data_IF_745109561611
#
_entry.id   IF_745109561611
#
_cell.length_a   1.000
_cell.length_b   1.000
_cell.length_c   1.000
_cell.angle_alpha   90.00
_cell.angle_beta   90.00
_cell.angle_gamma   90.00
#
_symmetry.space_group_name_H-M   'P 1'
#
loop_
_entity.id
_entity.type
_entity.pdbx_description
1 polymer ?
#
# COMPACT_ATOMS: atom_id res chain seq x y z
N UNK A 1 26.60 31.91 17.09
CA UNK A 1 25.86 31.19 17.80
C UNK A 1 24.05 30.75 17.08
N UNK A 2 24.22 29.82 17.17
CA UNK A 2 23.25 29.37 16.25
C UNK A 2 21.81 29.54 16.19
N UNK A 3 21.09 29.73 15.90
CA UNK A 3 19.56 29.62 15.90
C UNK A 3 18.56 28.19 17.23
N UNK A 4 19.45 27.27 16.86
CA UNK A 4 19.14 26.14 17.77
C UNK A 4 20.01 25.87 19.25
N UNK A 5 20.74 26.79 19.27
CA UNK A 5 21.28 27.23 20.24
C UNK A 5 20.66 28.09 21.57
N UNK A 6 19.53 29.41 20.79
CA UNK A 6 18.94 30.02 21.16
C UNK A 6 17.94 29.42 21.63
N UNK A 7 17.20 28.77 20.47
CA UNK A 7 15.39 28.30 21.24
C UNK A 7 16.07 27.12 22.10
N UNK A 8 17.00 26.44 22.50
CA UNK A 8 17.37 25.53 23.24
C UNK A 8 17.48 26.45 25.37
N UNK A 9 17.98 27.13 25.04
CA UNK A 9 18.19 28.48 26.16
C UNK A 9 16.80 28.76 26.72
N UNK A 10 16.08 29.26 25.72
CA UNK A 10 14.54 29.81 26.11
C UNK A 10 14.38 29.14 26.53
N UNK A 11 14.17 27.88 26.11
CA UNK A 11 12.86 27.01 27.13
C UNK A 11 13.54 26.11 28.44
N UNK A 12 14.66 26.57 28.61
CA UNK A 12 14.72 26.17 29.99
C UNK A 12 14.24 27.37 30.91
N UNK A 13 14.39 28.85 30.72
CA UNK A 13 13.84 29.48 31.29
C UNK A 13 12.51 30.41 31.50
N UNK A 14 11.86 30.00 30.51
CA UNK A 14 10.15 30.13 30.54
C UNK A 14 8.95 29.39 31.16
N UNK A 15 9.67 28.76 32.47
CA UNK A 15 8.78 27.88 32.45
C UNK A 15 8.81 28.31 34.37
N UNK A 16 8.15 29.66 34.85
CA UNK A 16 7.87 29.50 35.93
C UNK A 16 6.41 29.00 35.96
N UNK A 17 5.81 28.05 36.34
CA UNK A 17 4.36 27.75 36.61
C UNK A 17 4.12 28.69 37.72
N UNK A 18 3.43 29.42 37.38
CA UNK A 18 2.17 30.14 38.32
C UNK A 18 0.76 29.22 38.44
N UNK A 19 0.94 28.70 39.49
CA UNK A 19 -0.56 27.93 39.79
C UNK A 19 -1.62 28.97 40.30
N UNK A 20 -2.27 29.85 39.97
CA UNK A 20 -3.66 30.46 40.56
C UNK A 20 -4.87 30.68 39.53
N UNK A 21 -6.12 29.95 39.89
CA UNK A 21 -7.12 29.51 39.24
C UNK A 21 -7.43 30.73 38.25
N UNK A 22 -7.82 29.98 37.20
CA UNK A 22 -8.36 30.69 35.71
C UNK A 22 -7.92 31.43 34.83
N UNK A 23 -6.68 31.08 34.63
CA UNK A 23 -5.71 31.80 33.28
C UNK A 23 -4.62 30.78 32.56
N UNK A 24 -4.61 30.37 31.60
CA UNK A 24 -3.45 30.04 30.65
C UNK A 24 -2.98 31.22 30.09
N UNK A 25 -1.61 31.53 30.24
CA UNK A 25 -1.05 32.61 29.68
C UNK A 25 0.43 31.84 28.72
N UNK A 26 0.14 32.25 27.35
CA UNK A 26 1.44 31.57 26.87
C UNK A 26 2.19 33.31 26.20
N UNK A 27 3.52 33.20 26.96
CA UNK A 27 4.29 34.19 26.61
C UNK A 27 5.32 33.71 25.06
N UNK A 28 5.12 33.96 23.92
CA UNK A 28 5.94 33.97 22.97
C UNK A 28 6.53 34.86 22.37
N UNK A 29 7.98 35.43 22.42
CA UNK A 29 9.02 36.27 22.49
C UNK A 29 8.47 37.66 21.22
N UNK A 30 7.55 37.43 20.56
CA UNK A 30 7.06 38.81 19.38
C UNK A 30 5.76 38.80 19.28
N UNK A 31 4.60 38.64 20.10
CA UNK A 31 3.52 39.18 19.57
C UNK A 31 2.42 38.22 20.80
N UNK A 32 1.77 39.05 21.99
CA UNK A 32 1.07 38.70 23.07
C UNK A 32 -0.53 37.90 22.17
N UNK A 33 -0.70 37.06 22.61
CA UNK A 33 -1.79 36.63 22.08
C UNK A 33 -2.88 36.31 23.10
N UNK A 34 -3.94 37.38 23.35
CA UNK A 34 -4.53 37.08 24.60
C UNK A 34 -5.94 36.37 24.14
N UNK A 35 -6.52 35.55 24.44
CA UNK A 35 -7.99 35.19 24.47
C UNK A 35 -8.17 35.32 25.46
N UNK A 36 -9.40 36.34 25.97
CA UNK A 36 -10.30 36.11 26.99
C UNK A 36 -11.66 36.14 26.29
N UNK A 37 -12.54 35.31 26.75
CA UNK A 37 -14.72 35.24 26.96
C UNK A 37 -14.67 36.26 27.30
N UNK A 38 -14.78 37.89 26.84
CA UNK A 38 -15.46 38.47 26.84
C UNK A 38 -15.78 39.32 25.84
N UNK A 39 -16.22 40.04 24.94
CA UNK A 39 -16.68 41.05 24.28
C UNK A 39 -16.06 42.33 24.11
N UNK A 40 -14.91 42.70 23.70
CA UNK A 40 -15.25 44.38 22.60
C UNK A 40 -14.69 44.96 22.09
N UNK A 41 -13.55 45.82 20.87
CA UNK A 41 -13.13 47.01 20.72
C UNK A 41 -11.71 46.70 20.01
N UNK A 42 -11.76 46.82 18.94
CA UNK A 42 -10.50 47.31 18.03
C UNK A 42 -9.33 46.50 18.33
N UNK A 43 -9.44 45.19 17.03
CA UNK A 43 -8.13 45.16 16.59
C UNK A 43 -8.74 45.02 14.81
N UNK A 44 -8.77 45.69 14.30
CA UNK A 44 -9.04 45.77 12.73
C UNK A 44 -7.94 46.50 12.28
N UNK A 45 -7.03 46.83 12.50
CA UNK A 45 -6.00 47.53 12.02
C UNK A 45 -4.33 47.37 11.79
N UNK A 46 -4.24 45.87 12.15
CA UNK A 46 -2.48 45.69 11.99
C UNK A 46 -2.62 43.87 11.91
N UNK A 47 -3.58 43.34 11.37
CA UNK A 47 -3.52 42.06 10.58
C UNK A 47 -3.74 41.89 8.73
N UNK A 48 -2.56 42.60 8.47
CA UNK A 48 -2.18 42.03 6.96
C UNK A 48 -1.18 41.15 6.61
N UNK A 49 -0.93 40.21 7.80
CA UNK A 49 0.18 39.52 7.59
C UNK A 49 0.01 37.90 8.38
N UNK A 50 -1.30 37.92 9.00
CA UNK A 50 -1.58 36.33 9.95
C UNK A 50 -1.91 35.22 9.33
N UNK A 51 -1.53 35.09 7.48
CA UNK A 51 -1.77 34.04 6.98
C UNK A 51 -0.35 32.96 7.00
N UNK A 52 0.69 34.12 7.07
CA UNK A 52 1.87 33.14 7.49
C UNK A 52 2.05 32.63 8.25
N UNK A 53 1.64 33.36 9.66
CA UNK A 53 2.12 33.00 10.83
C UNK A 53 1.63 31.66 11.15
N UNK A 54 0.47 31.60 11.03
CA UNK A 54 -0.55 30.27 11.00
C UNK A 54 0.30 29.36 10.76
N UNK A 55 0.66 28.70 9.69
CA UNK A 55 0.99 27.85 8.73
C UNK A 55 2.56 27.18 9.40
N UNK A 56 3.40 28.15 10.30
CA UNK A 56 4.57 28.22 10.61
C UNK A 56 4.07 27.79 12.07
N UNK A 57 3.25 28.27 13.08
CA UNK A 57 2.41 27.51 14.03
C UNK A 57 1.74 26.25 13.82
N UNK A 58 1.41 25.65 13.13
CA UNK A 58 0.82 24.45 12.64
C UNK A 58 2.08 23.21 12.37
N UNK A 59 3.17 23.39 11.60
CA UNK A 59 4.29 23.15 11.46
C UNK A 59 5.00 22.86 12.97
N UNK A 60 4.83 24.01 13.65
CA UNK A 60 5.69 23.54 14.97
C UNK A 60 4.97 22.72 16.00
N UNK A 61 3.36 23.07 15.99
CA UNK A 61 2.93 22.06 17.09
C UNK A 61 2.44 20.89 16.88
N UNK A 62 2.34 20.85 15.61
CA UNK A 62 2.58 19.25 14.92
C UNK A 62 4.16 18.56 15.36
N UNK A 63 5.50 19.29 15.05
CA UNK A 63 6.09 18.78 15.44
C UNK A 63 6.36 18.26 17.06
N UNK A 64 5.56 18.99 17.80
CA UNK A 64 5.52 18.47 19.40
C UNK A 64 4.84 17.53 19.34
N UNK A 65 3.41 17.60 18.96
CA UNK A 65 2.89 16.60 19.41
C UNK A 65 3.17 14.84 18.80
N UNK A 66 4.11 15.01 17.50
CA UNK A 66 5.07 13.84 16.84
C UNK A 66 6.00 13.51 17.55
N UNK A 67 6.35 13.92 18.66
CA UNK A 67 8.07 13.74 19.11
C UNK A 67 9.01 14.35 17.89
N UNK A 68 8.75 15.21 17.64
CA UNK A 68 9.95 16.21 16.87
C UNK A 68 10.26 15.93 15.27
N UNK A 69 9.13 14.86 14.86
CA UNK A 69 9.64 14.10 13.65
C UNK A 69 8.58 14.79 12.30
N UNK A 70 8.98 15.66 11.79
CA UNK A 70 7.74 15.38 10.78
C UNK A 70 7.34 14.38 10.02
N UNK A 71 6.06 14.18 9.65
CA UNK A 71 5.58 12.73 9.18
C UNK A 71 6.83 12.56 7.85
N UNK A 72 6.77 11.11 7.79
CA UNK A 72 7.57 10.59 6.56
C UNK A 72 6.98 11.09 5.59
N UNK A 73 7.53 10.93 4.23
CA UNK A 73 6.64 11.03 3.26
C UNK A 73 6.58 10.02 2.88
N UNK A 74 6.49 8.44 3.03
CA UNK A 74 5.82 7.03 2.65
C UNK A 74 4.32 6.94 3.70
N UNK A 75 4.42 7.86 4.83
CA UNK A 75 3.42 7.84 5.84
C UNK A 75 2.08 8.77 4.98
N UNK A 76 3.07 10.16 4.78
CA UNK A 76 1.68 10.57 4.27
C UNK A 76 1.10 10.17 2.62
N UNK A 77 2.01 9.50 2.06
CA UNK A 77 1.81 8.94 0.49
C UNK A 77 0.37 7.88 0.93
N UNK A 78 0.61 7.28 1.85
CA UNK A 78 0.08 5.89 2.39
C UNK A 78 -1.63 6.59 2.84
N UNK A 79 -1.86 7.76 3.46
CA UNK A 79 -2.53 8.72 3.90
C UNK A 79 -3.44 9.25 3.04
N UNK A 80 -2.84 9.96 2.01
CA UNK A 80 -3.05 10.39 1.14
C UNK A 80 -3.92 9.54 0.01
N UNK A 81 -3.25 8.43 -0.36
CA UNK A 81 -3.59 7.35 -1.59
C UNK A 81 -4.85 6.95 -0.68
N UNK A 82 -5.10 6.48 0.80
CA UNK A 82 -6.16 6.25 1.71
C UNK A 82 -7.75 7.53 1.38
N UNK A 83 -7.42 8.31 1.45
CA UNK A 83 -8.16 9.34 1.34
C UNK A 83 -8.81 9.53 -0.29
N UNK A 84 -8.26 9.13 -1.01
CA UNK A 84 -8.66 9.04 -2.28
C UNK A 84 -9.14 8.23 -2.77
N UNK A 85 -8.93 6.65 -2.01
CA UNK A 85 -10.02 5.61 -2.24
C UNK A 85 -10.72 5.38 -1.44
N UNK A 86 -11.08 6.35 -0.60
CA UNK A 86 -12.69 6.84 0.30
C UNK A 86 -13.02 7.49 -0.86
N UNK A 87 -12.67 8.60 -1.53
CA UNK A 87 -13.74 9.75 -1.67
C UNK A 87 -13.62 9.72 -3.12
N UNK A 88 -13.12 8.82 -4.06
CA UNK A 88 -12.39 9.24 -5.48
C UNK A 88 -11.73 10.57 -6.18
N UNK A 89 -12.05 11.69 -5.36
CA UNK A 89 -11.18 12.84 -5.20
C UNK A 89 -10.90 13.28 -4.05
N UNK A 90 -9.88 14.34 -3.78
CA UNK A 90 -9.85 14.69 -2.75
C UNK A 90 -9.38 16.73 -2.76
N UNK A 91 -9.46 17.20 -2.13
CA UNK A 91 -8.71 18.69 -2.44
C UNK A 91 -7.38 18.53 -1.46
N UNK A 92 -6.81 19.69 -1.79
CA UNK A 92 -5.66 19.70 -1.18
C UNK A 92 -5.63 20.63 0.32
N UNK A 93 -6.82 21.08 0.62
CA UNK A 93 -7.15 22.13 1.92
C UNK A 93 -7.55 20.93 2.82
N UNK A 94 -8.38 19.79 2.24
CA UNK A 94 -8.87 18.93 3.14
C UNK A 94 -8.01 17.99 3.29
N UNK A 95 -6.83 17.34 2.55
CA UNK A 95 -5.61 16.96 3.39
C UNK A 95 -4.95 17.93 3.94
N UNK A 96 -4.88 18.94 4.03
CA UNK A 96 -4.41 19.33 4.86
C UNK A 96 -4.32 19.68 6.28
N UNK A 97 -5.89 19.99 6.38
CA UNK A 97 -6.40 20.01 7.66
C UNK A 97 -6.44 18.26 8.20
N UNK A 98 -7.04 17.23 7.65
CA UNK A 98 -6.99 16.07 7.90
C UNK A 98 -5.33 15.43 8.23
N UNK A 99 -4.18 15.66 7.77
CA UNK A 99 -2.86 14.97 8.20
C UNK A 99 -1.87 15.96 8.47
N UNK A 100 -2.52 17.52 8.91
CA UNK A 100 -1.75 18.27 9.93
C UNK A 100 -0.62 18.74 8.09
N UNK A 101 -0.78 18.95 7.60
CA UNK A 101 0.43 19.28 6.31
C UNK A 101 0.20 20.73 5.98
N UNK A 102 1.58 21.49 5.73
CA UNK A 102 1.57 22.47 4.80
C UNK A 102 0.91 22.34 3.31
N UNK A 103 0.38 23.11 3.04
CA UNK A 103 -0.02 23.40 1.95
C UNK A 103 0.89 22.80 0.57
N UNK A 104 2.22 23.78 0.85
CA UNK A 104 3.49 23.30 -0.29
C UNK A 104 3.98 22.14 -0.20
N UNK A 105 4.00 21.70 1.08
CA UNK A 105 4.44 20.18 1.21
C UNK A 105 3.83 19.18 0.42
N UNK A 106 2.06 19.16 0.54
CA UNK A 106 1.13 18.33 0.27
C UNK A 106 1.52 18.44 -1.64
N UNK A 107 1.45 19.69 -2.33
CA UNK A 107 1.95 19.93 -3.01
C UNK A 107 2.66 18.95 -3.65
N UNK A 108 3.94 19.81 -3.51
CA UNK A 108 5.12 18.55 -3.79
C UNK A 108 4.98 17.05 -3.35
N UNK A 109 4.04 16.70 -2.62
CA UNK A 109 3.99 14.83 -2.41
C UNK A 109 2.80 14.63 -3.76
N UNK A 110 1.91 15.64 -3.98
CA UNK A 110 1.07 15.16 -5.47
C UNK A 110 1.63 15.13 -6.56
N UNK A 111 3.20 16.06 -6.56
CA UNK A 111 3.72 16.35 -7.78
C UNK A 111 4.72 14.93 -7.89
N UNK A 112 5.27 14.14 -6.71
CA UNK A 112 5.87 12.87 -6.65
C UNK A 112 4.55 11.91 -7.34
N UNK A 113 3.59 11.82 -6.46
CA UNK A 113 2.48 11.29 -6.38
C UNK A 113 1.48 10.73 -8.05
N UNK A 114 1.68 11.81 -8.86
CA UNK A 114 1.49 12.44 -10.08
C UNK A 114 2.78 11.45 -11.14
N UNK A 115 4.01 12.03 -11.14
CA UNK A 115 5.18 11.22 -11.68
C UNK A 115 5.31 9.79 -11.63
N UNK A 116 5.04 9.04 -10.00
CA UNK A 116 4.59 7.51 -9.94
C UNK A 116 3.49 7.29 -10.83
N UNK A 117 2.36 7.91 -11.10
CA UNK A 117 1.25 7.38 -11.46
C UNK A 117 0.24 7.10 -10.73
N UNK A 118 0.38 7.27 -9.70
CA UNK A 118 -0.62 7.14 -8.44
C UNK A 118 -1.66 7.77 -8.27
N UNK A 119 -1.54 9.26 -8.91
CA UNK A 119 -3.27 10.00 -8.52
C UNK A 119 -2.85 11.04 -10.09
N UNK A 120 -3.94 11.56 -10.38
CA UNK A 120 -3.89 12.67 -11.39
C UNK A 120 -4.61 13.93 -10.92
N UNK A 121 -3.59 15.04 -10.84
CA UNK A 121 -3.94 16.03 -10.12
C UNK A 121 -5.05 16.83 -10.82
N UNK A 122 -5.90 17.45 -10.52
CA UNK A 122 -6.91 18.34 -10.72
C UNK A 122 -6.96 19.55 -10.04
N UNK A 123 -7.53 21.10 -10.13
CA UNK A 123 -7.80 22.05 -10.09
C UNK A 123 -7.59 22.33 -8.70
N UNK A 124 -6.72 22.13 -7.49
CA UNK A 124 -6.82 22.28 -6.22
C UNK A 124 -6.64 20.71 -5.52
N UNK A 125 -6.84 20.12 -6.41
CA UNK A 125 -6.62 18.57 -5.13
C UNK A 125 -5.79 17.54 -6.22
N UNK A 126 -6.48 16.32 -6.06
CA UNK A 126 -6.16 15.22 -6.87
C UNK A 126 -7.64 13.94 -7.36
N UNK A 127 -7.33 13.10 -8.17
CA UNK A 127 -8.34 12.15 -7.90
C UNK A 127 -7.49 10.81 -8.13
N UNK A 128 -7.79 9.43 -8.41
CA UNK A 128 -7.26 8.52 -8.12
C UNK A 128 -7.93 8.36 -9.73
N UNK A 129 -6.41 7.96 -10.59
CA UNK A 129 -6.57 7.41 -12.27
C UNK A 129 -7.80 6.29 -12.53
N UNK A 130 -8.45 6.73 -11.89
CA UNK A 130 -9.46 5.47 -12.82
C UNK A 130 -9.23 5.74 -14.61
N UNK A 131 -8.10 4.99 -14.62
CA UNK A 131 -8.40 4.92 -16.22
C UNK A 131 -8.33 3.42 -16.36
N UNK A 132 -9.31 3.42 -17.20
CA UNK A 132 -10.16 2.49 -18.08
C UNK A 132 -8.35 2.30 -18.87
N UNK A 133 -8.29 0.63 -18.78
CA UNK A 133 -7.11 0.14 -19.02
C UNK A 133 -6.13 -0.28 -17.73
N UNK A 134 -6.90 -0.52 -16.57
CA UNK A 134 -6.35 -1.88 -15.78
C UNK A 134 -4.78 -1.93 -15.49
N UNK A 135 -4.03 -1.65 -16.73
CA UNK A 135 -2.62 -2.08 -16.89
C UNK A 135 -1.76 -1.47 -15.46
N UNK A 136 -2.11 -0.76 -15.39
CA UNK A 136 -1.15 0.44 -14.38
C UNK A 136 -1.43 0.33 -12.71
N UNK A 137 -2.43 0.39 -12.15
CA UNK A 137 -2.83 0.13 -10.91
C UNK A 137 -1.58 -0.04 -9.58
N UNK A 138 -1.01 0.79 -9.06
CA UNK A 138 0.15 0.28 -8.32
C UNK A 138 -0.18 -0.57 -7.09
N UNK A 139 0.70 -1.25 -6.73
CA UNK A 139 0.77 -2.83 -5.81
C UNK A 139 0.10 -2.22 -4.65
N UNK A 140 0.35 -0.89 -4.34
CA UNK A 140 -0.67 -0.45 -2.73
C UNK A 140 -2.04 -0.31 -2.78
N UNK A 141 -2.24 -0.17 -3.96
CA UNK A 141 -3.67 0.18 -4.16
C UNK A 141 -4.08 -1.08 -3.89
N UNK A 142 -4.01 -2.03 -4.78
CA UNK A 142 -4.82 -3.55 -4.78
C UNK A 142 -4.29 -4.11 -3.93
N UNK A 143 -3.38 -3.66 -2.77
CA UNK A 143 -3.17 -4.33 -1.36
C UNK A 143 -4.47 -3.58 -0.86
N UNK A 144 -4.77 -2.93 -0.85
CA UNK A 144 -6.23 -2.14 0.39
C UNK A 144 -7.84 -2.62 -1.01
N UNK A 145 -7.78 -2.95 -2.13
CA UNK A 145 -8.55 -3.43 -2.84
C UNK A 145 -9.04 -4.82 -2.09
N UNK A 146 -10.60 -5.04 -1.86
CA UNK A 146 -10.93 -6.68 -1.56
C UNK A 146 -10.68 -7.03 -0.88
N UNK A 147 -9.61 -6.90 0.27
CA UNK A 147 -9.01 -7.52 1.74
C UNK A 147 -10.03 -8.64 2.38
N UNK A 148 -11.40 -8.06 2.85
CA UNK A 148 -12.26 -9.50 3.21
C UNK A 148 -12.00 -10.58 2.21
N UNK A 149 -12.00 -10.52 1.03
CA UNK A 149 -12.34 -11.78 0.22
C UNK A 149 -10.86 -12.00 0.17
N UNK A 150 -9.56 -11.60 0.26
CA UNK A 150 -8.65 -12.25 0.28
C UNK A 150 -7.95 -12.98 1.33
N UNK A 151 -8.76 -12.38 2.39
CA UNK A 151 -8.29 -12.80 3.60
C UNK A 151 -9.04 -14.23 4.23
N UNK A 152 -10.46 -14.39 3.56
CA UNK A 152 -10.72 -15.51 3.12
C UNK A 152 -9.99 -16.53 2.76
N UNK A 153 -10.07 -16.05 1.44
CA UNK A 153 -9.16 -17.13 0.05
C UNK A 153 -7.54 -17.30 0.87
N UNK A 154 -6.60 -16.72 1.66
CA UNK A 154 -6.00 -16.96 2.28
C UNK A 154 -5.89 -17.82 3.39
N UNK A 155 -7.26 -18.12 4.41
CA UNK A 155 -7.61 -18.86 5.27
C UNK A 155 -7.44 -19.95 4.93
N UNK A 156 -8.48 -20.41 3.39
CA UNK A 156 -8.71 -21.48 2.75
C UNK A 156 -7.17 -22.10 2.25
N UNK A 157 -6.24 -21.01 1.42
CA UNK A 157 -5.04 -21.12 0.74
C UNK A 157 -3.89 -21.71 1.85
N UNK A 158 -4.01 -21.05 2.99
CA UNK A 158 -2.84 -21.92 3.87
C UNK A 158 -3.23 -23.42 4.27
N UNK A 159 -4.46 -24.06 4.20
CA UNK A 159 -4.85 -25.14 4.96
C UNK A 159 -4.06 -26.10 3.81
N UNK A 160 -3.90 -25.51 2.74
CA UNK A 160 -3.47 -26.78 1.61
C UNK A 160 -1.67 -26.66 1.71
N UNK A 161 -0.99 -25.89 2.57
CA UNK A 161 0.00 -25.86 3.06
C UNK A 161 0.59 -26.76 4.12
N UNK A 162 1.73 -28.13 3.71
CA UNK A 162 2.19 -28.76 4.31
C UNK A 162 3.95 -28.14 4.93
N UNK A 163 4.21 -28.58 6.64
CA UNK A 163 5.50 -28.61 6.72
C UNK A 163 6.36 -29.12 6.09
N UNK A 164 7.75 -28.78 4.92
CA UNK A 164 8.46 -29.36 4.33
C UNK A 164 7.86 -28.66 3.09
N UNK A 165 7.07 -27.86 2.93
CA UNK A 165 6.64 -27.79 1.54
C UNK A 165 7.62 -26.42 0.33
N UNK A 166 7.77 -26.72 -0.70
CA UNK A 166 9.09 -25.90 -1.23
C UNK A 166 7.20 -24.97 -2.47
N UNK A 167 6.81 -23.94 -1.51
CA UNK A 167 5.97 -22.73 -2.22
C UNK A 167 6.72 -22.04 -3.38
N UNK A 168 5.98 -21.68 -4.31
CA UNK A 168 5.80 -20.51 -5.23
C UNK A 168 4.52 -19.87 -4.77
N UNK A 169 5.53 -18.71 -4.92
CA UNK A 169 4.39 -17.76 -4.55
C UNK A 169 4.66 -16.16 -5.45
N UNK A 170 3.47 -15.94 -6.35
CA UNK A 170 3.58 -14.77 -7.63
C UNK A 170 3.49 -13.87 -6.79
N UNK A 171 4.06 -12.50 -7.66
CA UNK A 171 4.23 -10.99 -7.05
C UNK A 171 2.43 -10.52 -6.87
N UNK A 172 1.58 -11.01 -6.49
CA UNK A 172 0.09 -10.88 -6.35
C UNK A 172 -0.38 -10.44 -5.14
N UNK A 173 -0.72 -9.32 -5.10
CA UNK A 173 -1.71 -9.19 -3.49
C UNK A 173 -2.49 -9.71 -2.91
N UNK A 174 -3.23 -10.84 -3.74
CA UNK A 174 -3.85 -11.92 -3.07
C UNK A 174 -2.95 -13.14 -2.58
N UNK A 175 -1.78 -13.64 -3.11
CA UNK A 175 -0.86 -14.13 -2.99
C UNK A 175 -0.21 -13.76 -1.78
N UNK A 176 0.25 -12.42 -1.71
CA UNK A 176 0.42 -11.93 -0.27
C UNK A 176 0.33 -12.29 0.62
N UNK A 177 -1.33 -12.01 0.64
CA UNK A 177 -2.67 -12.24 1.72
C UNK A 177 -2.04 -13.67 2.82
N UNK A 178 -1.45 -14.41 2.31
CA UNK A 178 -1.13 -16.09 2.82
C UNK A 178 -0.05 -15.95 3.87
N UNK A 179 1.04 -15.13 3.35
CA UNK A 179 2.24 -15.01 4.06
C UNK A 179 2.13 -14.81 5.87
N UNK A 180 1.52 -13.79 6.21
CA UNK A 180 1.00 -13.86 7.51
C UNK A 180 0.65 -15.05 8.71
N UNK A 181 -0.45 -16.20 7.58
CA UNK A 181 -1.04 -17.52 8.25
C UNK A 181 0.34 -18.08 8.01
N UNK A 182 1.56 -18.15 7.03
CA UNK A 182 2.52 -19.46 7.73
C UNK A 182 3.53 -19.15 8.41
N UNK A 183 3.42 -18.26 9.94
CA UNK A 183 4.13 -18.06 10.78
C UNK A 183 4.02 -19.20 12.06
N UNK A 184 2.71 -19.99 12.09
CA UNK A 184 3.26 -21.44 12.34
C UNK A 184 4.13 -22.72 12.20
N UNK A 185 4.49 -22.40 10.68
CA UNK A 185 5.16 -23.60 10.11
C UNK A 185 6.65 -23.57 9.99
N UNK A 186 7.70 -24.51 10.18
CA UNK A 186 8.70 -24.40 10.38
C UNK A 186 10.17 -24.97 9.33
N UNK A 187 9.22 -25.62 8.30
CA UNK A 187 10.06 -25.99 7.28
C UNK A 187 9.42 -25.89 6.07
N UNK A 188 9.21 -24.20 5.79
CA UNK A 188 8.74 -24.00 4.47
C UNK A 188 10.14 -23.72 3.68
N UNK A 189 10.18 -23.43 2.62
CA UNK A 189 10.99 -22.84 1.50
C UNK A 189 9.93 -22.36 0.55
N UNK A 190 10.31 -20.61 0.42
CA UNK A 190 9.10 -19.82 -0.38
C UNK A 190 9.59 -19.34 -1.59
N UNK A 191 9.57 -19.31 -2.75
CA UNK A 191 10.10 -18.79 -3.52
C UNK A 191 8.93 -17.74 -4.20
N UNK A 192 9.59 -16.50 -4.31
CA UNK A 192 8.51 -15.37 -4.47
C UNK A 192 9.30 -14.15 -5.62
N UNK A 193 8.52 -13.74 -6.45
CA UNK A 193 8.87 -12.87 -7.65
C UNK A 193 8.46 -11.40 -6.73
N UNK A 194 7.90 -11.38 -5.72
CA UNK A 194 7.99 -10.20 -5.38
C UNK A 194 8.87 -9.48 -3.97
N UNK A 195 9.26 -8.11 -4.32
CA UNK A 195 10.05 -8.07 -3.81
C UNK A 195 9.68 -7.77 -2.29
N UNK A 196 8.94 -7.32 -2.16
CA UNK A 196 7.93 -6.97 -0.59
C UNK A 196 7.60 -8.09 -0.17
N UNK A 197 7.08 -9.54 -0.72
CA UNK A 197 6.81 -10.47 -0.21
C UNK A 197 8.06 -11.47 0.22
N UNK A 198 9.33 -11.20 -0.35
CA UNK A 198 10.85 -11.67 0.24
C UNK A 198 10.91 -10.80 1.82
N UNK A 199 10.75 -9.48 1.29
CA UNK A 199 10.88 -9.24 2.53
C UNK A 199 10.46 -9.12 3.98
N UNK A 200 9.00 -9.39 3.79
CA UNK A 200 8.08 -10.14 4.78
C UNK A 200 8.75 -11.58 5.25
N UNK A 201 8.59 -12.09 4.52
CA UNK A 201 8.82 -13.03 4.45
C UNK A 201 10.37 -13.57 5.55
N UNK A 202 11.12 -12.92 5.09
CA UNK A 202 12.49 -12.64 5.95
C UNK A 202 12.40 -12.39 7.58
N UNK A 203 11.83 -11.36 7.69
CA UNK A 203 11.03 -10.84 9.02
C UNK A 203 10.40 -11.94 9.57
N UNK A 204 9.76 -12.85 9.29
CA UNK A 204 9.46 -13.97 9.77
C UNK A 204 10.29 -15.03 9.73
N UNK A 205 11.23 -15.25 9.84
CA UNK A 205 12.70 -16.17 9.64
C UNK A 205 12.41 -17.11 8.86
N UNK A 206 11.20 -17.18 7.59
CA UNK A 206 11.14 -18.17 6.54
C UNK A 206 12.06 -18.64 5.47
N UNK A 207 12.53 -19.31 5.52
CA UNK A 207 13.57 -19.82 4.61
C UNK A 207 12.68 -19.66 2.77
N UNK A 208 13.69 -18.15 2.26
CA UNK A 208 13.06 -17.71 1.10
C UNK A 208 14.10 -17.76 0.20
N UNK A 209 13.50 -17.72 -1.22
CA UNK A 209 14.51 -17.11 -2.34
C UNK A 209 13.60 -16.17 -2.92
N UNK A 210 14.17 -14.96 -3.56
CA UNK A 210 13.57 -14.46 -4.62
C UNK A 210 14.45 -14.55 -5.54
N UNK A 211 13.35 -14.70 -6.76
CA UNK A 211 13.56 -15.06 -8.07
C UNK A 211 14.26 -14.40 -8.76
N UNK A 212 14.74 -12.38 -8.44
CA UNK A 212 16.04 -11.86 -9.12
C UNK A 212 15.48 -11.50 -10.43
N UNK A 213 16.08 -10.59 -10.74
CA UNK A 213 15.91 -10.17 -11.78
C UNK A 213 16.04 -8.65 -12.77
N UNK A 214 14.71 -8.47 -13.30
CA UNK A 214 14.50 -6.63 -13.70
C UNK A 214 13.24 -6.48 -12.63
N UNK A 215 13.11 -5.52 -11.89
CA UNK A 215 12.13 -4.85 -11.40
C UNK A 215 11.19 -4.53 -12.09
N UNK A 216 9.43 -4.94 -12.03
CA UNK A 216 8.58 -3.71 -12.73
C UNK A 216 7.64 -3.37 -11.49
N UNK A 217 8.58 -1.68 -11.72
CA UNK A 217 8.38 -0.65 -10.40
C UNK A 217 6.71 -0.69 -9.99
N UNK A 218 6.07 -0.99 -10.76
CA UNK A 218 4.64 -0.46 -10.68
C UNK A 218 3.75 -2.07 -9.33
N UNK A 219 4.67 -3.16 -9.12
CA UNK A 219 3.81 -4.58 -9.14
C UNK A 219 5.01 -4.88 -8.26
N UNK A 220 6.37 -4.24 -8.22
CA UNK A 220 7.69 -4.36 -6.77
C UNK A 220 7.96 -6.14 -7.62
N UNK A 221 7.27 -6.32 -8.03
CA UNK A 221 7.55 -7.95 -8.67
C UNK A 221 8.65 -7.93 -9.73
N UNK A 222 9.83 -9.09 -9.52
CA UNK A 222 11.13 -9.29 -10.39
C UNK A 222 10.50 -10.02 -11.62
N UNK A 223 11.15 -9.74 -12.94
CA UNK A 223 10.81 -9.88 -14.25
C UNK A 223 11.82 -10.19 -15.13
N UNK A 224 11.86 -11.33 -16.22
CA UNK A 224 12.68 -11.14 -17.05
C UNK A 224 13.62 -12.77 -17.55
N UNK A 225 14.22 -12.45 -18.13
CA UNK A 225 14.76 -14.11 -17.78
C UNK A 225 15.62 -14.77 -17.30
N UNK A 226 16.40 -13.55 -16.16
CA UNK A 226 16.98 -14.23 -15.23
C UNK A 226 15.99 -14.86 -14.19
N UNK A 227 14.62 -13.79 -13.92
CA UNK A 227 13.56 -14.15 -12.63
C UNK A 227 13.26 -15.77 -13.34
N UNK A 228 12.86 -15.68 -14.84
CA UNK A 228 12.37 -17.12 -15.07
C UNK A 228 13.42 -17.83 -14.97
N UNK A 229 14.54 -18.32 -15.49
CA UNK A 229 15.93 -19.04 -14.88
C UNK A 229 16.12 -19.57 -13.59
N UNK A 230 15.78 -18.74 -12.67
CA UNK A 230 15.65 -19.34 -11.24
C UNK A 230 14.31 -20.06 -11.24
N UNK A 231 13.66 -19.72 -11.41
CA UNK A 231 12.12 -20.34 -11.11
C UNK A 231 12.36 -21.76 -12.46
N UNK A 232 12.93 -21.97 -12.95
CA UNK A 232 13.00 -23.37 -13.87
C UNK A 232 14.40 -24.07 -13.01
N UNK A 233 15.01 -23.44 -12.27
CA UNK A 233 16.25 -23.93 -11.11
C UNK A 233 15.29 -25.03 -9.87
N UNK A 234 14.07 -24.78 -10.04
CA UNK A 234 13.40 -25.10 -8.48
C UNK A 234 12.23 -25.83 -8.75
N UNK A 235 11.60 -26.74 -8.08
CA UNK A 235 10.38 -27.53 -8.31
C UNK A 235 10.08 -27.37 -7.11
N UNK A 236 8.30 -27.29 -7.07
CA UNK A 236 7.18 -26.48 -6.08
C UNK A 236 6.33 -27.97 -5.79
N UNK A 237 5.89 -27.73 -4.24
CA UNK A 237 4.73 -28.93 -3.95
C UNK A 237 3.78 -28.03 -4.00
N UNK A 238 3.75 -26.73 -4.47
CA UNK A 238 2.30 -25.77 -4.44
C UNK A 238 2.98 -24.34 -4.79
N UNK A 239 1.93 -24.18 -6.11
CA UNK A 239 2.24 -22.57 -6.33
C UNK A 239 0.95 -22.21 -6.14
N UNK A 240 0.97 -20.76 -5.50
CA UNK A 240 -0.40 -19.59 -5.22
C UNK A 240 0.16 -18.74 -6.33
N UNK A 241 -1.12 -18.50 -6.92
CA UNK A 241 -0.81 -17.32 -7.92
C UNK A 241 -2.46 -16.74 -8.19
N UNK A 242 -1.72 -15.30 -8.79
CA UNK A 242 -3.40 -14.69 -9.17
C UNK A 242 -3.33 -14.73 -10.13
N UNK A 243 -4.69 -13.90 -10.90
CA UNK A 243 -4.37 -12.90 -12.35
C UNK A 243 -5.47 -12.16 -12.17
N UNK A 244 -5.85 -11.58 -12.92
CA UNK A 244 -6.56 -10.11 -13.12
C UNK A 244 -8.51 -10.38 -13.94
N UNK A 245 -8.32 -11.58 -13.81
CA UNK A 245 -9.42 -11.76 -14.85
C UNK A 245 -9.90 -13.42 -15.37
N UNK A 246 -10.65 -14.22 -14.59
CA UNK A 246 -10.76 -15.35 -15.05
C UNK A 246 -12.72 -15.15 -16.04
N UNK A 247 -12.25 -15.24 -17.21
CA UNK A 247 -13.50 -15.91 -18.26
C UNK A 247 -14.59 -16.87 -18.41
N UNK A 248 -15.55 -16.74 -18.40
CA UNK A 248 -16.39 -17.83 -17.95
C UNK A 248 -16.02 -19.03 -18.86
N UNK A 249 -15.55 -18.73 -20.02
CA UNK A 249 -15.02 -20.20 -20.60
C UNK A 249 -14.02 -20.62 -20.07
N UNK A 250 -13.43 -20.12 -19.09
CA UNK A 250 -11.92 -20.51 -18.34
C UNK A 250 -10.37 -20.11 -18.67
N UNK A 251 -10.73 -18.92 -19.50
CA UNK A 251 -9.29 -18.48 -19.67
C UNK A 251 -8.84 -17.35 -18.31
N UNK A 252 -7.51 -17.50 -18.13
CA UNK A 252 -7.21 -16.72 -16.95
C UNK A 252 -6.27 -15.73 -17.53
N UNK A 253 -6.44 -14.06 -17.52
CA UNK A 253 -5.84 -13.35 -18.20
C UNK A 253 -4.91 -12.56 -17.08
N UNK A 254 -4.36 -11.48 -18.03
CA UNK A 254 -3.72 -10.28 -17.02
C UNK A 254 -3.15 -8.77 -18.49
N UNK A 255 -2.52 -8.32 -17.56
CA UNK A 255 -2.14 -7.46 -18.84
C UNK A 255 -0.82 -7.30 -18.57
N UNK A 256 -0.29 -7.98 -18.17
CA UNK A 256 1.55 -7.80 -17.99
C UNK A 256 1.74 -9.23 -18.73
N UNK A 257 2.25 -9.11 -19.95
CA UNK A 257 2.95 -10.06 -20.33
C UNK A 257 4.12 -10.56 -19.46
N UNK A 258 5.15 -9.86 -19.09
CA UNK A 258 6.34 -10.51 -18.12
C UNK A 258 5.90 -11.33 -17.22
N UNK A 259 4.53 -10.67 -16.32
CA UNK A 259 4.29 -11.48 -15.13
C UNK A 259 3.93 -12.61 -15.15
N UNK A 260 3.05 -12.69 -16.96
CA UNK A 260 2.23 -13.76 -17.28
C UNK A 260 3.76 -15.23 -18.01
N UNK A 261 4.72 -14.61 -18.48
CA UNK A 261 5.46 -15.62 -18.62
C UNK A 261 6.45 -15.98 -17.57
N UNK A 262 6.77 -15.49 -16.20
CA UNK A 262 7.39 -15.51 -14.70
C UNK A 262 6.03 -16.92 -14.12
N UNK A 263 4.70 -16.66 -14.31
CA UNK A 263 3.71 -17.22 -13.40
C UNK A 263 3.90 -18.37 -14.29
N UNK A 264 3.84 -18.57 -15.81
CA UNK A 264 3.50 -20.09 -16.65
C UNK A 264 4.65 -20.93 -16.03
N UNK A 265 5.85 -20.35 -16.06
CA UNK A 265 7.28 -21.11 -15.70
C UNK A 265 6.52 -21.30 -13.96
N UNK A 266 6.39 -20.58 -13.27
CA UNK A 266 5.93 -21.48 -11.86
C UNK A 266 5.09 -22.43 -12.18
N UNK A 267 3.51 -22.01 -12.56
CA UNK A 267 2.98 -23.42 -12.68
C UNK A 267 3.16 -24.73 -12.91
N UNK A 268 4.63 -24.24 -14.79
CA UNK A 268 4.62 -25.47 -15.01
C UNK A 268 5.75 -26.57 -14.27
N UNK A 269 6.65 -25.78 -12.98
CA UNK A 269 7.55 -26.29 -11.85
C UNK A 269 6.45 -26.60 -10.81
N UNK A 270 5.39 -26.39 -11.15
CA UNK A 270 4.95 -26.81 -9.38
C UNK A 270 3.59 -28.18 -9.97
N UNK A 271 3.67 -29.01 -8.55
CA UNK A 271 2.84 -30.41 -8.39
C UNK A 271 1.67 -30.11 -8.23
N UNK A 272 0.81 -28.90 -7.31
CA UNK A 272 0.01 -28.50 -6.86
C UNK A 272 -0.75 -27.10 -7.45
N UNK A 273 -1.29 -26.79 -8.66
CA UNK A 273 -1.66 -25.51 -8.72
C UNK A 273 -2.96 -24.48 -8.65
N UNK A 274 -2.64 -23.44 -7.64
CA UNK A 274 -3.55 -23.04 -6.75
C UNK A 274 -3.97 -21.66 -7.37
N UNK A 275 -4.65 -21.37 -7.73
CA UNK A 275 -5.45 -20.06 -8.20
C UNK A 275 -6.04 -19.41 -7.30
N UNK A 276 -6.23 -18.01 -6.70
CA UNK A 276 -6.36 -17.16 -5.89
C UNK A 276 -7.46 -16.67 -6.21
N UNK A 277 -8.40 -15.96 -6.45
CA UNK A 277 -9.34 -15.16 -7.11
C UNK A 277 -10.84 -14.84 -6.41
N UNK A 278 -10.41 -13.17 -6.12
CA UNK A 278 -11.65 -12.59 -5.34
C UNK A 278 -12.88 -12.78 -6.75
N UNK A 279 -14.03 -12.62 -6.42
CA UNK A 279 -15.29 -12.30 -7.00
C UNK A 279 -15.59 -11.54 -7.93
N UNK A 280 -14.65 -10.40 -7.48
CA UNK A 280 -14.62 -9.44 -8.66
C UNK A 280 -13.45 -9.39 -9.75
N UNK A 281 -13.49 -10.60 -10.16
CA UNK A 281 -12.28 -11.18 -11.36
C UNK A 281 -12.91 -11.67 -12.08
N UNK A 282 -14.43 -12.58 -11.95
CA UNK A 282 -15.00 -13.58 -12.49
C UNK A 282 -15.62 -12.78 -13.80
N UNK A 283 -16.01 -13.66 -14.47
CA UNK A 283 -16.45 -12.97 -16.06
C UNK A 283 -16.10 -11.78 -16.60
N UNK A 284 -14.40 -12.23 -16.31
CA UNK A 284 -13.56 -10.57 -17.04
C UNK A 284 -12.41 -11.03 -17.93
N UNK A 285 -12.01 -10.81 -19.09
CA UNK A 285 -10.70 -11.14 -19.37
C UNK A 285 -10.10 -10.10 -19.77
N UNK A 286 -8.84 -9.98 -20.18
CA UNK A 286 -7.56 -8.75 -20.65
C UNK A 286 -6.95 -9.01 -21.27
N UNK A 287 -5.72 -8.56 -22.06
CA UNK A 287 -5.04 -8.09 -23.18
C UNK A 287 -4.45 -9.52 -23.19
N UNK A 288 -3.75 -9.88 -22.35
CA UNK A 288 -2.66 -11.33 -22.18
C UNK A 288 -3.66 -12.25 -21.65
N UNK A 289 -3.85 -13.75 -22.07
CA UNK A 289 -4.32 -15.13 -21.71
C UNK A 289 -3.05 -15.89 -20.94
N UNK A 290 -3.02 -15.84 -19.59
CA UNK A 290 -1.94 -16.32 -19.00
C UNK A 290 -2.16 -17.86 -18.84
N UNK A 291 -2.51 -18.49 -18.66
CA UNK A 291 -3.15 -20.27 -19.14
C UNK A 291 -4.80 -20.17 -19.17
N UNK A 292 -4.98 -21.73 -19.08
CA UNK A 292 -6.53 -22.21 -19.11
C UNK A 292 -6.81 -23.05 -17.93
N UNK A 293 -8.09 -22.88 -17.06
CA UNK A 293 -8.37 -23.83 -15.86
C UNK A 293 -8.10 -24.64 -15.90
N UNK A 294 -8.39 -25.54 -17.06
CA UNK A 294 -7.95 -27.26 -17.29
C UNK A 294 -6.80 -27.60 -16.81
N UNK A 295 -6.00 -26.15 -16.56
CA UNK A 295 -3.69 -26.58 -16.33
C UNK A 295 -4.04 -26.62 -14.86
N UNK A 296 -4.88 -25.97 -14.14
CA UNK A 296 -4.59 -26.26 -12.67
C UNK A 296 -5.55 -27.31 -11.85
N UNK A 297 -5.24 -27.06 -10.68
CA UNK A 297 -5.41 -28.40 -9.70
C UNK A 297 -6.69 -27.79 -9.35
N UNK A 298 -6.90 -26.14 -8.51
CA UNK A 298 -7.82 -25.57 -7.83
C UNK A 298 -7.97 -24.61 -7.88
N UNK A 299 -8.88 -23.89 -7.37
CA UNK A 299 -9.47 -22.68 -7.66
C UNK A 299 -9.51 -22.02 -5.98
N UNK A 300 -9.28 -21.35 -5.32
CA UNK A 300 -9.85 -20.89 -4.56
C UNK A 300 -10.51 -19.19 -4.44
N UNK A 301 -11.90 -19.22 -4.23
CA UNK A 301 -12.67 -18.33 -4.09
C UNK A 301 -13.31 -17.63 -2.99
N UNK A 302 -13.83 -16.78 -2.53
CA UNK A 302 -14.05 -15.71 -1.11
C UNK A 302 -16.06 -16.52 -1.67
N UNK A 303 -16.47 -16.45 -2.72
CA UNK A 303 -18.04 -16.83 -2.92
C UNK A 303 -18.01 -18.22 -3.64
N UNK A 304 -18.90 -19.04 -3.44
CA UNK A 304 -19.17 -20.44 -3.57
C UNK A 304 -18.92 -19.72 -5.76
N UNK A 305 -18.37 -21.35 -6.19
CA UNK A 305 -18.39 -20.94 -7.77
C UNK A 305 -18.91 -21.68 -8.92
N UNK A 306 -19.24 -20.83 -9.93
CA UNK A 306 -20.29 -21.89 -10.53
C UNK A 306 -20.05 -22.82 -11.30
N UNK A 307 -20.79 -24.28 -11.38
CA UNK A 307 -20.24 -25.50 -11.77
C UNK A 307 -19.70 -25.79 -12.88
N UNK A 308 -19.74 -25.00 -13.92
CA UNK A 308 -19.28 -24.98 -15.10
C UNK A 308 -17.70 -25.02 -14.94
N UNK A 309 -17.39 -23.78 -14.40
CA UNK A 309 -16.26 -23.13 -13.56
C UNK A 309 -15.27 -24.84 -13.53
N UNK A 310 -15.77 -24.98 -12.15
CA UNK A 310 -15.30 -25.96 -11.38
C UNK A 310 -14.96 -27.31 -12.10
N UNK A 311 -16.19 -27.97 -13.01
CA UNK A 311 -15.95 -28.80 -14.10
C UNK A 311 -14.45 -28.36 -14.99
N UNK A 312 -14.38 -27.36 -14.85
CA UNK A 312 -12.97 -27.39 -15.93
C UNK A 312 -11.89 -27.08 -14.88
N UNK A 313 -12.11 -27.59 -14.09
CA UNK A 313 -10.43 -27.76 -13.29
C UNK A 313 -9.59 -29.08 -13.55
N UNK A 314 -8.53 -29.60 -13.98
CA UNK A 314 -7.77 -30.32 -13.93
C UNK A 314 -7.99 -31.48 -12.93
N UNK A 315 -9.14 -32.55 -13.32
CA UNK A 315 -8.66 -33.80 -12.32
C UNK A 315 -7.66 -34.01 -11.78
N UNK A 316 -7.83 -34.68 -10.20
CA UNK A 316 -6.34 -34.92 -9.86
C UNK A 316 -6.98 -36.88 -9.50
#
# INVERSE_FOLDING_TARGET
MDLATTAYWIGKKIFHKYHSNSMLIFVVSYGIIIITQSISVNIFSYCRNIYTTFELFNDCFNQFLNGGNPMPFYEREEKILNALMEKESVSIRELSEKLYVSIPTLRRDMIKLEALGKIMRTHGGATLIKKAADENIPLFLREQEQNSAKDKIAQKAVTLVKDGDTIFLDGSTSAYSIIPLLAPYRKLTVITSSAKASFLLGQMDINNICTGGRMLNRSFSYIGEDAERTVRSYNADIVFFSCRGLSMDGRLSDNSIEENRLRRAMILQSNRKVLLLDSSKLDKLYLNTLCHLSDLNNLLCDIPLPTALMRMLKNI
#
